data_IF_086346724400
#
_entry.id   IF_086346724400
#
_cell.length_a   1.000
_cell.length_b   1.000
_cell.length_c   1.000
_cell.angle_alpha   90.00
_cell.angle_beta   90.00
_cell.angle_gamma   90.00
#
_symmetry.space_group_name_H-M   'P 1'
#
loop_
_entity.id
_entity.type
_entity.pdbx_description
1 polymer ?
#
# COMPACT_ATOMS: atom_id res chain seq x y z
N UNK A 1 -10.95 7.05 8.48
CA UNK A 1 -11.28 7.77 9.61
C UNK A 1 -12.29 7.10 10.71
N UNK A 2 -13.17 7.21 10.33
CA UNK A 2 -14.88 7.23 10.21
C UNK A 2 -14.95 5.96 11.54
N UNK A 3 -14.29 4.96 11.30
CA UNK A 3 -14.21 3.34 12.19
C UNK A 3 -13.48 3.89 13.24
N UNK A 4 -12.51 4.87 13.41
CA UNK A 4 -11.34 5.01 14.74
C UNK A 4 -12.72 6.04 15.27
N UNK A 5 -12.89 7.27 14.90
CA UNK A 5 -13.99 7.90 15.42
C UNK A 5 -15.02 7.12 16.24
N UNK A 6 -16.04 6.13 15.44
CA UNK A 6 -17.10 5.41 16.03
C UNK A 6 -16.33 4.57 17.16
N UNK A 7 -15.03 3.86 17.34
CA UNK A 7 -14.67 3.17 18.19
C UNK A 7 -14.27 4.15 19.16
N UNK A 8 -14.33 5.12 19.04
CA UNK A 8 -13.31 6.35 20.23
C UNK A 8 -11.69 5.69 20.47
N UNK A 9 -11.87 5.33 19.06
CA UNK A 9 -9.83 5.09 19.44
C UNK A 9 -8.85 6.17 19.60
N UNK A 10 -9.87 7.60 18.04
CA UNK A 10 -9.03 8.78 18.46
C UNK A 10 -10.03 9.78 18.54
N UNK A 11 -9.91 11.08 19.07
CA UNK A 11 -10.56 12.13 19.25
C UNK A 11 -11.16 12.75 18.19
N UNK A 12 -10.27 12.85 17.36
CA UNK A 12 -9.94 13.78 16.05
C UNK A 12 -9.03 13.44 15.22
N UNK A 13 -9.23 13.46 13.75
CA UNK A 13 -8.41 12.91 12.81
C UNK A 13 -7.14 13.65 12.42
N UNK A 14 -6.94 14.85 12.86
CA UNK A 14 -5.93 15.37 13.15
C UNK A 14 -5.12 15.70 14.49
N UNK A 15 -5.61 14.63 15.29
CA UNK A 15 -4.33 14.52 16.38
C UNK A 15 -3.82 12.86 16.28
N UNK A 16 -4.04 12.02 15.20
CA UNK A 16 -3.39 11.13 15.58
C UNK A 16 -2.28 10.33 14.78
N UNK A 17 -1.41 11.88 14.19
CA UNK A 17 -0.29 11.12 13.90
C UNK A 17 -0.11 10.19 12.58
N UNK A 18 -1.17 10.69 11.67
CA UNK A 18 -1.32 8.95 10.80
C UNK A 18 -0.20 9.43 9.57
N UNK A 19 0.26 8.06 9.39
CA UNK A 19 1.08 7.78 7.97
C UNK A 19 0.76 6.84 7.63
N UNK A 20 1.25 5.91 6.29
CA UNK A 20 0.76 4.82 5.05
C UNK A 20 1.98 4.90 4.88
N UNK A 21 2.00 2.94 4.39
CA UNK A 21 3.09 2.94 3.72
C UNK A 21 3.02 3.37 2.16
N UNK A 22 1.71 2.90 1.45
CA UNK A 22 1.38 3.66 0.43
C UNK A 22 -0.12 3.72 0.09
N UNK A 23 0.21 5.20 -1.14
CA UNK A 23 -0.90 5.31 -1.57
C UNK A 23 -1.62 4.42 -2.34
N UNK A 24 -3.15 4.26 -2.44
CA UNK A 24 -3.83 4.16 -3.71
C UNK A 24 -4.63 4.25 -4.90
N UNK A 25 -3.95 4.26 -5.74
CA UNK A 25 -5.35 4.89 -6.31
C UNK A 25 -6.30 4.36 -6.72
N UNK A 26 -7.83 5.14 -7.47
CA UNK A 26 -9.27 4.84 -7.12
C UNK A 26 -9.20 3.20 -7.70
N UNK A 27 -10.03 2.14 -7.71
CA UNK A 27 -10.19 1.14 -8.01
C UNK A 27 -8.91 -0.15 -7.61
N UNK A 28 -7.51 0.47 -7.05
CA UNK A 28 -6.68 -0.99 -6.81
C UNK A 28 -7.03 -1.19 -5.19
N UNK A 29 -7.11 -2.13 -5.02
CA UNK A 29 -7.06 -3.17 -4.39
C UNK A 29 -5.55 -3.52 -3.37
N UNK A 30 -5.50 -3.21 -1.94
CA UNK A 30 -4.40 -3.10 -1.25
C UNK A 30 -4.88 -4.79 -0.40
N UNK A 31 -3.67 -5.50 -0.75
CA UNK A 31 -3.56 -6.68 0.54
C UNK A 31 -2.01 -6.12 1.17
N UNK A 32 -2.60 -6.18 2.82
CA UNK A 32 -1.05 -6.13 3.75
C UNK A 32 -0.90 -4.60 3.67
N UNK A 33 -1.76 -3.60 3.45
CA UNK A 33 -1.43 -2.14 3.83
C UNK A 33 -0.94 -1.73 5.00
N UNK A 34 0.28 -1.21 5.21
CA UNK A 34 0.48 -0.50 6.59
C UNK A 34 0.12 0.62 7.25
N UNK A 35 -0.63 1.05 8.17
CA UNK A 35 -0.80 2.25 8.68
C UNK A 35 -0.18 2.30 9.92
N UNK A 36 0.59 3.66 10.68
CA UNK A 36 0.62 4.00 12.07
C UNK A 36 -0.23 4.92 12.10
N UNK A 37 -0.64 5.30 13.86
CA UNK A 37 -1.68 6.51 14.27
C UNK A 37 -1.53 6.03 15.70
N UNK A 38 -1.26 7.26 16.47
CA UNK A 38 -2.15 7.26 17.70
C UNK A 38 -2.80 7.05 17.93
N UNK A 39 -3.42 6.46 18.96
CA UNK A 39 -4.96 5.67 19.40
C UNK A 39 -4.52 5.45 20.99
N UNK A 40 -5.77 5.67 21.69
CA UNK A 40 -6.00 5.62 22.79
C UNK A 40 -5.44 4.27 23.27
N UNK A 41 -4.66 4.09 24.72
CA UNK A 41 -4.80 2.66 25.26
C UNK A 41 -5.17 2.46 26.62
N UNK A 42 -5.76 1.11 26.87
CA UNK A 42 -6.02 0.79 27.96
C UNK A 42 -4.96 0.62 29.02
N UNK A 43 -4.00 -0.12 28.45
CA UNK A 43 -2.81 -0.19 29.29
C UNK A 43 -1.83 0.86 29.58
N UNK A 44 -1.56 1.46 30.58
CA UNK A 44 -0.41 2.49 30.58
C UNK A 44 0.66 2.01 31.05
N UNK A 45 0.92 0.86 31.08
CA UNK A 45 2.52 0.33 31.01
C UNK A 45 2.69 -0.46 29.64
N UNK A 46 1.84 -0.55 29.04
CA UNK A 46 2.05 -1.05 26.95
C UNK A 46 3.57 -0.09 26.97
N UNK A 47 4.29 -1.08 25.98
CA UNK A 47 5.49 -0.83 25.36
C UNK A 47 4.89 0.46 24.26
N UNK A 48 5.77 1.50 24.44
CA UNK A 48 5.61 2.76 23.92
C UNK A 48 4.15 3.14 24.30
N UNK A 49 3.58 2.96 24.92
CA UNK A 49 2.23 3.77 25.68
C UNK A 49 3.11 4.91 25.97
N UNK A 50 2.54 6.38 26.16
CA UNK A 50 2.60 7.50 26.67
C UNK A 50 1.54 8.45 27.18
N UNK A 51 1.75 9.14 28.62
CA UNK A 51 0.92 10.22 28.16
C UNK A 51 0.99 11.56 27.73
N UNK A 52 -0.11 12.34 27.30
CA UNK A 52 0.31 13.84 26.54
C UNK A 52 0.95 14.59 27.77
N UNK A 53 1.71 15.55 27.39
CA UNK A 53 2.56 16.08 28.26
C UNK A 53 1.71 16.98 28.96
N UNK A 54 0.14 17.65 29.05
CA UNK A 54 -0.85 18.00 29.86
C UNK A 54 -1.50 17.38 30.83
N UNK A 55 -1.19 16.13 31.11
CA UNK A 55 -1.32 15.06 31.55
C UNK A 55 -1.03 15.22 33.40
N UNK A 56 -2.50 15.58 33.92
CA UNK A 56 -1.58 15.29 35.27
C UNK A 56 -0.98 14.06 36.35
N UNK A 57 0.01 14.71 37.17
CA UNK A 57 0.38 13.19 37.50
C UNK A 57 -0.80 12.57 38.57
N UNK A 58 -1.37 13.02 39.05
CA UNK A 58 -2.35 12.14 39.86
C UNK A 58 -3.28 11.68 38.88
N UNK A 59 -3.69 11.70 37.83
CA UNK A 59 -4.47 11.21 36.91
C UNK A 59 -3.58 10.37 36.47
N UNK A 60 -2.20 10.43 36.12
CA UNK A 60 -1.33 9.30 35.75
C UNK A 60 -1.63 8.26 37.09
N UNK A 61 -0.92 8.64 38.30
CA UNK A 61 -0.99 7.80 39.32
C UNK A 61 -2.08 6.99 40.18
N UNK A 62 -3.58 7.23 39.32
CA UNK A 62 -4.53 7.15 39.88
C UNK A 62 -5.51 5.88 38.84
N UNK A 63 -4.55 5.97 37.93
CA UNK A 63 -5.37 5.22 36.54
C UNK A 63 -5.27 3.52 36.77
N UNK A 64 -6.21 3.04 36.78
CA UNK A 64 -6.21 1.80 37.07
C UNK A 64 -5.44 1.01 35.77
N UNK A 65 -4.68 -0.40 36.12
CA UNK A 65 -4.29 -1.13 35.36
C UNK A 65 -5.20 -2.21 34.82
N UNK A 66 -5.29 -2.01 33.46
CA UNK A 66 -6.31 -2.33 32.74
C UNK A 66 -5.73 -3.42 31.24
N UNK A 67 -6.04 -4.55 30.70
CA UNK A 67 -5.34 -5.20 29.65
C UNK A 67 -5.86 -4.34 28.69
N UNK A 68 -5.34 -4.61 27.74
CA UNK A 68 -5.49 -3.46 26.33
C UNK A 68 -6.51 -3.34 25.71
N UNK A 69 -6.77 -3.11 24.81
CA UNK A 69 -8.06 -3.00 24.04
C UNK A 69 -8.04 -4.06 22.87
N UNK A 70 -8.66 -4.29 22.59
CA UNK A 70 -9.26 -5.47 21.57
C UNK A 70 -9.36 -4.58 20.53
N UNK A 71 -8.45 -4.00 19.86
CA UNK A 71 -8.58 -3.13 18.76
C UNK A 71 -8.92 -4.27 17.11
N UNK A 72 -8.32 -4.95 17.02
CA UNK A 72 -9.13 -5.79 16.17
C UNK A 72 -10.72 -6.01 16.27
N UNK A 73 -10.85 -6.58 17.27
CA UNK A 73 -12.62 -6.89 17.20
C UNK A 73 -13.19 -5.64 17.28
N UNK A 74 -12.78 -4.17 17.71
CA UNK A 74 -13.37 -3.21 17.99
C UNK A 74 -13.14 -2.61 16.22
N UNK A 75 -12.52 -2.41 15.63
CA UNK A 75 -12.72 -1.77 14.33
C UNK A 75 -13.12 -2.89 13.41
N UNK A 76 -12.90 -4.36 13.02
CA UNK A 76 -13.27 -5.08 12.06
C UNK A 76 -15.06 -5.18 12.57
N UNK A 77 -15.84 -4.89 13.77
CA UNK A 77 -16.90 -4.86 14.06
C UNK A 77 -17.50 -3.46 13.79
N UNK A 78 -17.30 -2.56 12.97
CA UNK A 78 -17.54 -1.80 12.67
C UNK A 78 -17.14 -1.08 11.09
N UNK A 79 -15.85 -1.69 10.51
CA UNK A 79 -15.81 -1.68 9.40
C UNK A 79 -16.70 -2.70 8.07
N UNK A 80 -16.46 -2.17 6.99
CA UNK A 80 -17.24 -2.87 6.17
C UNK A 80 -16.70 -3.85 5.63
N UNK A 81 -17.38 -4.95 5.34
CA UNK A 81 -17.46 -6.36 4.95
C UNK A 81 -15.86 -6.53 4.12
N UNK A 82 -15.67 -5.38 3.07
CA UNK A 82 -14.25 -5.79 2.10
C UNK A 82 -13.27 -5.00 2.84
N UNK A 83 -13.30 -4.26 3.99
CA UNK A 83 -12.09 -3.92 4.91
C UNK A 83 -11.95 -5.17 6.53
N UNK A 84 -10.83 -5.54 5.88
CA UNK A 84 -10.04 -6.28 7.48
C UNK A 84 -8.94 -5.33 8.56
N UNK A 85 -8.63 -5.19 9.13
CA UNK A 85 -7.91 -5.02 10.20
C UNK A 85 -7.11 -6.35 10.65
N UNK A 86 -5.98 -6.83 10.15
CA UNK A 86 -5.63 -8.36 10.68
C UNK A 86 -4.38 -8.69 11.48
N UNK A 87 -3.97 -7.43 12.32
CA UNK A 87 -2.87 -7.62 12.96
C UNK A 87 -2.73 -5.94 13.34
N UNK A 88 -2.18 -5.61 14.68
CA UNK A 88 -1.29 -4.49 15.34
C UNK A 88 -0.31 -5.01 15.80
N UNK A 89 0.49 -3.97 16.14
CA UNK A 89 1.36 -3.89 16.96
C UNK A 89 2.07 -2.42 17.82
N UNK A 90 2.44 -2.23 18.79
CA UNK A 90 2.97 -0.84 19.09
C UNK A 90 4.16 -0.36 18.98
N UNK A 91 4.43 0.40 18.15
CA UNK A 91 5.96 1.47 17.58
C UNK A 91 6.12 2.74 18.35
N UNK A 92 7.51 2.84 18.21
CA UNK A 92 7.51 4.11 18.63
C UNK A 92 7.19 5.50 18.39
N UNK A 93 6.55 6.29 19.31
CA UNK A 93 6.38 7.47 19.01
C UNK A 93 6.50 8.39 17.40
N UNK A 94 7.40 8.04 16.68
CA UNK A 94 8.31 8.59 15.81
C UNK A 94 8.29 7.69 14.60
N UNK A 95 7.28 6.59 14.94
CA UNK A 95 7.43 5.79 13.99
C UNK A 95 6.70 6.37 12.79
N UNK A 96 7.45 6.19 11.44
CA UNK A 96 6.22 6.75 9.93
C UNK A 96 5.94 5.33 9.07
N UNK A 97 5.21 4.65 8.66
CA UNK A 97 4.53 3.59 7.89
C UNK A 97 5.62 3.95 6.52
N UNK A 98 5.49 5.02 6.29
CA UNK A 98 5.74 6.06 5.10
C UNK A 98 7.50 5.66 5.00
N UNK A 99 7.78 6.45 5.66
CA UNK A 99 9.45 6.77 5.84
C UNK A 99 10.49 5.17 6.24
N UNK A 100 9.47 4.51 7.07
CA UNK A 100 10.45 3.27 7.51
C UNK A 100 10.10 1.76 6.62
N UNK A 101 9.09 2.28 5.42
CA UNK A 101 8.70 1.60 4.18
C UNK A 101 10.44 1.23 3.39
N UNK A 102 10.48 -0.13 3.25
CA UNK A 102 11.95 0.18 2.33
C UNK A 102 11.73 -0.58 0.95
N UNK A 103 10.43 -1.54 0.97
CA UNK A 103 9.82 -1.96 -0.03
C UNK A 103 8.30 -2.16 -0.53
N UNK A 104 7.63 -1.97 -1.59
CA UNK A 104 6.63 -2.28 -1.86
C UNK A 104 5.96 -3.68 -2.68
N UNK A 105 5.31 -4.76 -2.86
CA UNK A 105 5.01 -5.58 -3.96
C UNK A 105 3.80 -5.10 -4.02
N UNK A 106 3.77 -5.07 -5.79
CA UNK A 106 2.92 -5.41 -6.65
C UNK A 106 2.24 -6.61 -7.22
N UNK A 107 1.64 -6.72 -7.01
CA UNK A 107 0.40 -8.16 -7.92
C UNK A 107 -0.48 -7.21 -9.07
N UNK A 108 -0.19 -7.54 -10.15
CA UNK A 108 -1.50 -7.22 -11.33
C UNK A 108 -1.70 -8.04 -12.51
N UNK A 109 -3.08 -8.68 -12.19
CA UNK A 109 -3.73 -9.46 -12.45
C UNK A 109 -4.24 -8.96 -13.69
N UNK A 110 -4.10 -9.33 -15.09
CA UNK A 110 -5.25 -9.05 -16.25
C UNK A 110 -5.46 -10.34 -16.80
N UNK A 111 -6.67 -10.02 -17.61
CA UNK A 111 -6.45 -11.14 -18.85
C UNK A 111 -5.60 -11.29 -20.16
N UNK A 112 -5.49 -12.08 -20.25
CA UNK A 112 -4.56 -12.49 -21.82
C UNK A 112 -5.04 -11.17 -22.94
N UNK A 113 -5.96 -10.92 -23.06
CA UNK A 113 -6.49 -10.51 -24.39
C UNK A 113 -6.61 -9.03 -24.21
N UNK A 114 -6.65 -8.38 -23.01
CA UNK A 114 -7.53 -6.98 -22.65
C UNK A 114 -6.67 -6.11 -21.54
N UNK A 115 -6.35 -4.73 -22.27
CA UNK A 115 -6.10 -3.39 -21.80
C UNK A 115 -6.78 -2.44 -21.86
N UNK A 116 -7.19 -1.88 -20.64
CA UNK A 116 -7.68 -0.52 -21.03
C UNK A 116 -6.96 0.27 -20.53
N UNK A 117 -6.61 1.41 -21.13
CA UNK A 117 -5.93 2.91 -20.69
C UNK A 117 -6.18 3.82 -20.90
N UNK A 118 -6.13 4.36 -19.22
CA UNK A 118 -5.99 6.51 -19.64
C UNK A 118 -4.32 6.57 -19.65
N UNK A 119 -4.15 7.39 -20.62
CA UNK A 119 -2.76 7.88 -20.41
C UNK A 119 -2.96 9.02 -19.95
N UNK A 120 -1.92 9.20 -18.96
CA UNK A 120 -1.74 10.46 -18.03
C UNK A 120 -0.72 11.76 -19.05
N UNK A 121 -1.62 13.03 -19.42
CA UNK A 121 -0.79 14.41 -20.26
C UNK A 121 -0.73 15.12 -19.18
N UNK A 122 -0.39 14.70 -18.03
CA UNK A 122 0.64 15.98 -17.15
C UNK A 122 1.37 15.86 -17.11
N UNK A 123 2.21 16.72 -17.76
CA UNK A 123 3.25 17.55 -18.22
C UNK A 123 4.46 17.59 -16.86
N UNK A 124 3.57 18.39 -15.76
CA UNK A 124 4.09 18.75 -14.03
C UNK A 124 4.51 17.14 -13.45
N UNK A 125 4.18 16.07 -13.68
CA UNK A 125 4.76 15.15 -13.33
C UNK A 125 5.80 14.30 -13.46
N UNK A 126 6.00 14.24 -15.10
CA UNK A 126 6.72 13.61 -16.16
C UNK A 126 8.17 14.79 -15.19
N UNK A 127 8.36 15.34 -15.28
CA UNK A 127 9.60 16.33 -14.94
C UNK A 127 10.04 16.11 -12.95
N UNK A 128 9.14 14.85 -12.67
CA UNK A 128 9.76 14.87 -11.24
C UNK A 128 11.24 13.36 -10.95
N UNK A 129 12.03 13.64 -10.83
CA UNK A 129 13.02 12.80 -10.72
C UNK A 129 13.04 12.20 -9.18
N UNK A 130 12.41 11.48 -9.18
CA UNK A 130 12.99 10.15 -7.82
C UNK A 130 13.14 8.90 -8.34
N UNK A 131 14.47 8.45 -8.41
CA UNK A 131 15.12 7.27 -8.99
C UNK A 131 14.00 6.32 -7.90
N UNK A 132 13.90 5.06 -8.85
CA UNK A 132 12.89 4.03 -7.93
C UNK A 132 13.91 2.52 -8.67
N UNK A 133 14.63 2.37 -7.43
CA UNK A 133 15.08 0.40 -7.85
C UNK A 133 13.75 -0.64 -8.12
N UNK A 134 13.83 -1.48 -8.90
CA UNK A 134 13.31 -2.13 -8.90
C UNK A 134 14.07 -3.67 -8.69
N UNK A 135 13.36 -4.58 -7.99
CA UNK A 135 14.18 -5.41 -7.12
C UNK A 135 13.98 -6.56 -8.41
N UNK A 136 12.88 -6.86 -8.03
CA UNK A 136 12.46 -7.97 -9.31
C UNK A 136 11.27 -8.31 -9.86
N UNK A 137 11.06 -8.75 -10.59
CA UNK A 137 10.10 -8.26 -11.88
C UNK A 137 9.53 -10.45 -12.07
N UNK A 138 8.12 -10.94 -12.16
CA UNK A 138 8.20 -11.85 -12.32
C UNK A 138 6.79 -11.84 -13.25
N UNK A 139 6.55 -13.23 -13.68
CA UNK A 139 5.07 -13.25 -14.62
C UNK A 139 5.39 -14.70 -14.14
N UNK A 140 3.35 -14.92 -14.10
CA UNK A 140 2.67 -16.10 -14.02
C UNK A 140 1.61 -16.45 -14.57
N UNK A 141 1.46 -17.22 -15.34
CA UNK A 141 0.01 -17.60 -15.73
C UNK A 141 -0.53 -18.30 -14.51
N UNK A 142 -2.07 -17.47 -14.45
CA UNK A 142 -2.89 -18.13 -13.52
C UNK A 142 -4.07 -18.90 -14.59
N UNK A 143 -4.22 -20.34 -13.92
CA UNK A 143 -5.06 -20.69 -14.87
C UNK A 143 -6.45 -20.58 -14.59
N UNK A 144 -7.88 -20.85 -15.09
CA UNK A 144 -8.88 -20.53 -14.79
C UNK A 144 -9.32 -21.45 -13.92
N UNK A 145 -9.77 -20.90 -12.81
CA UNK A 145 -10.28 -22.22 -12.01
C UNK A 145 -11.14 -23.08 -13.17
N UNK A 146 -10.81 -24.10 -12.49
CA UNK A 146 -11.31 -25.42 -13.50
C UNK A 146 -12.56 -25.27 -13.59
N UNK A 147 -13.46 -24.73 -14.72
CA UNK A 147 -14.81 -25.24 -14.87
C UNK A 147 -14.40 -25.98 -16.47
N UNK A 148 -15.21 -26.66 -16.84
CA UNK A 148 -14.93 -28.17 -17.67
C UNK A 148 -15.13 -27.77 -19.37
N UNK A 149 -14.62 -26.20 -19.73
CA UNK A 149 -14.78 -25.88 -20.83
C UNK A 149 -13.93 -23.89 -20.91
N UNK A 150 -12.78 -24.27 -20.42
CA UNK A 150 -12.07 -22.76 -20.46
C UNK A 150 -11.09 -22.75 -21.73
N UNK A 151 -11.76 -22.10 -22.69
CA UNK A 151 -10.57 -21.83 -23.60
C UNK A 151 -9.28 -21.07 -23.04
N UNK A 152 -8.04 -21.16 -24.01
CA UNK A 152 -7.04 -20.23 -23.30
C UNK A 152 -7.11 -19.14 -23.34
N UNK A 153 -8.32 -18.50 -23.46
CA UNK A 153 -8.90 -16.65 -23.52
C UNK A 153 -8.45 -16.50 -21.91
N UNK A 154 -9.51 -17.33 -21.43
CA UNK A 154 -9.59 -16.70 -19.85
C UNK A 154 -8.29 -16.91 -18.66
N UNK A 155 -7.44 -17.57 -19.12
CA UNK A 155 -6.26 -17.55 -18.37
C UNK A 155 -5.62 -15.88 -17.82
N UNK A 156 -5.70 -16.15 -17.12
CA UNK A 156 -4.92 -14.91 -16.61
C UNK A 156 -3.75 -15.01 -16.33
N UNK A 157 -2.58 -13.48 -16.70
CA UNK A 157 -1.17 -13.32 -16.51
C UNK A 157 -1.38 -12.62 -15.14
N UNK A 158 -0.52 -12.72 -14.25
CA UNK A 158 -0.10 -12.16 -12.98
C UNK A 158 1.35 -11.73 -13.06
N UNK A 159 1.52 -10.30 -13.14
CA UNK A 159 2.90 -9.78 -12.88
C UNK A 159 2.79 -9.14 -11.38
N UNK A 160 3.75 -9.53 -10.92
CA UNK A 160 4.73 -9.52 -9.71
C UNK A 160 6.05 -8.54 -9.57
N UNK A 161 5.82 -7.35 -9.25
CA UNK A 161 6.65 -6.27 -9.31
C UNK A 161 7.17 -6.03 -7.63
N UNK A 162 8.38 -5.81 -7.46
CA UNK A 162 8.77 -5.50 -6.34
C UNK A 162 10.13 -4.35 -6.30
N UNK A 163 9.87 -3.32 -5.89
CA UNK A 163 10.64 -2.42 -5.64
C UNK A 163 10.74 -1.63 -4.57
N UNK A 164 11.52 -0.52 -4.04
CA UNK A 164 11.98 0.48 -3.49
C UNK A 164 10.57 1.51 -2.84
N UNK A 165 10.19 1.81 -3.71
CA UNK A 165 8.74 2.79 -4.35
C UNK A 165 8.28 2.61 -6.06
N UNK A 166 7.29 3.14 -5.84
CA UNK A 166 7.17 3.56 -7.36
C UNK A 166 6.67 5.10 -7.50
N UNK A 167 6.62 5.99 -8.62
CA UNK A 167 5.69 6.41 -8.98
C UNK A 167 4.54 6.03 -9.31
N UNK A 168 3.34 7.56 -9.45
CA UNK A 168 2.15 7.68 -9.54
C UNK A 168 1.64 6.99 -11.34
N UNK A 169 1.28 6.20 -11.44
CA UNK A 169 0.77 4.83 -12.77
C UNK A 169 2.28 4.35 -13.15
N UNK A 170 3.74 4.13 -12.54
CA UNK A 170 4.49 3.62 -13.02
C UNK A 170 4.31 1.99 -13.41
N UNK A 171 3.21 1.42 -12.24
CA UNK A 171 3.16 0.08 -12.84
C UNK A 171 2.30 -0.02 -13.78
N UNK A 172 1.06 0.68 -14.02
CA UNK A 172 0.43 0.71 -15.43
C UNK A 172 1.52 0.95 -16.59
N UNK A 173 2.08 1.78 -16.41
CA UNK A 173 3.10 2.06 -17.48
C UNK A 173 3.88 0.72 -17.94
N UNK A 174 4.40 0.14 -16.92
CA UNK A 174 5.19 -1.04 -17.06
C UNK A 174 4.58 -2.23 -17.47
N UNK A 175 3.38 -2.39 -17.04
CA UNK A 175 2.41 -3.36 -18.03
C UNK A 175 2.01 -3.09 -18.92
N UNK A 176 1.67 -1.89 -19.33
CA UNK A 176 1.50 -1.38 -20.94
C UNK A 176 2.28 -1.91 -21.78
N UNK A 177 3.94 -1.48 -21.59
CA UNK A 177 4.83 -1.22 -22.47
C UNK A 177 4.84 -2.91 -22.55
N UNK A 178 4.92 -3.61 -21.66
CA UNK A 178 5.20 -5.29 -21.56
C UNK A 178 3.53 -5.74 -22.84
N UNK A 179 3.01 -5.37 -22.41
CA UNK A 179 1.80 -5.66 -23.27
C UNK A 179 1.79 -5.69 -25.15
N UNK A 180 2.34 -4.45 -25.02
CA UNK A 180 2.75 -4.08 -26.17
C UNK A 180 3.76 -4.45 -26.84
N UNK A 181 5.00 -5.08 -26.07
CA UNK A 181 6.06 -5.43 -26.76
C UNK A 181 5.20 -7.27 -26.46
N UNK A 182 4.41 -7.58 -25.51
CA UNK A 182 3.80 -9.21 -25.97
C UNK A 182 3.11 -9.41 -26.93
N UNK A 183 2.83 -8.48 -27.76
CA UNK A 183 1.56 -8.20 -29.13
C UNK A 183 2.91 -8.25 -30.27
N UNK A 184 3.52 -7.61 -30.20
CA UNK A 184 4.82 -7.43 -31.41
C UNK A 184 4.75 -6.32 -31.72
N UNK A 185 3.43 -4.90 -31.00
CA UNK A 185 3.69 -3.58 -31.81
C UNK A 185 4.90 -2.91 -31.54
N UNK A 186 5.31 -3.45 -30.35
CA UNK A 186 6.88 -2.80 -29.70
C UNK A 186 7.89 -3.36 -29.78
N UNK A 187 9.37 -3.20 -29.78
CA UNK A 187 10.77 -3.97 -29.87
C UNK A 187 11.07 -3.92 -28.25
N UNK A 188 11.23 -5.29 -27.72
CA UNK A 188 11.85 -5.63 -26.31
C UNK A 188 12.73 -4.44 -26.17
N UNK A 189 14.11 -3.52 -26.76
CA UNK A 189 14.50 -2.69 -26.28
C UNK A 189 13.87 -1.39 -26.13
N UNK A 190 12.70 -1.01 -26.15
CA UNK A 190 11.80 -0.33 -25.73
C UNK A 190 11.72 0.04 -24.34
N UNK A 191 11.97 -2.23 -23.59
CA UNK A 191 12.10 -1.73 -22.08
C UNK A 191 13.66 -0.95 -21.56
N UNK A 192 14.38 -0.98 -22.36
CA UNK A 192 15.64 -0.87 -22.27
C UNK A 192 15.83 0.94 -21.57
N UNK A 193 15.08 1.36 -22.66
CA UNK A 193 14.70 3.16 -22.53
C UNK A 193 14.19 3.39 -20.86
N UNK A 194 12.97 2.95 -20.91
CA UNK A 194 12.05 3.11 -19.27
C UNK A 194 13.41 2.87 -18.17
N UNK A 195 14.77 1.08 -18.42
CA UNK A 195 15.57 1.51 -17.69
C UNK A 195 16.69 2.58 -17.26
N UNK A 196 16.71 3.04 -18.65
CA UNK A 196 17.80 4.61 -19.02
C UNK A 196 17.01 5.92 -18.37
N UNK A 197 15.86 5.68 -18.18
CA UNK A 197 15.50 6.75 -17.18
C UNK A 197 15.56 7.50 -15.61
N UNK A 198 16.07 5.90 -15.30
CA UNK A 198 16.52 5.72 -14.05
C UNK A 198 18.01 6.33 -13.83
N UNK A 199 18.73 6.11 -14.96
CA UNK A 199 20.15 6.87 -15.01
C UNK A 199 20.45 7.81 -15.91
N UNK A 200 19.69 9.46 -15.47
CA UNK A 200 19.98 10.34 -16.29
C UNK A 200 21.71 10.84 -16.17
N UNK A 201 22.43 10.41 -17.60
CA UNK A 201 23.50 11.00 -17.90
C UNK A 201 23.68 10.88 -19.72
N UNK A 202 22.30 11.87 -20.15
CA UNK A 202 23.05 12.05 -21.55
C UNK A 202 23.82 13.31 -21.54
N UNK A 203 25.28 13.27 -21.81
CA UNK A 203 26.62 13.45 -23.11
C UNK A 203 27.18 12.41 -23.58
#
# INVERSE_FOLDING_TARGET
>A
MDALLKTKLISNEKDCDFSRCGRTDRGVSAFKQVAALVVRSADPSGKFAFWPESTDQSTIDSYPKKEELSYLKMLNGVLPKNISVIAWAPVPKDFSARHACNMRVYKYSMPRANLDLEVDMNEKRVNMSFIREIFEVSLEVLPARASAKSSSSDDLIELTIKGSGFLWHMIRYIVTVLHEVGRGNEEPEVLIVCSYFSHGYIH
#
